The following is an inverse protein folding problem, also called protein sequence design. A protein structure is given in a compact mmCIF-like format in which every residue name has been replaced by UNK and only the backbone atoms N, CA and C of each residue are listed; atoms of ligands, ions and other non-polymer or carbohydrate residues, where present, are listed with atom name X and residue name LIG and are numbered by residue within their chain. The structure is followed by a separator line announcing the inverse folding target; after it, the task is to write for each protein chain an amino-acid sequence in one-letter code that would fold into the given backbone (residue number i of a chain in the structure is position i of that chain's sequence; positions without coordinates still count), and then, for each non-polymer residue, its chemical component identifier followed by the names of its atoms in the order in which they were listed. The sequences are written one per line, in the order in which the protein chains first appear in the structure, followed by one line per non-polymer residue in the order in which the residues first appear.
data_IF_052466346158
#
_entry.id   IF_052466346158
#
_cell.length_a   1.000
_cell.length_b   1.000
_cell.length_c   1.000
_cell.angle_alpha   90.00
_cell.angle_beta   90.00
_cell.angle_gamma   90.00
#
_symmetry.space_group_name_H-M   'P 1'
#
loop_
_entity.id
_entity.type
_entity.pdbx_description
1 polymer ?
#
# COMPACT_ATOMS: atom_id res chain seq x y z
N UNK A 1 -2.84 17.05 1.01
CA UNK A 1 -3.12 16.06 -0.59
C UNK A 1 -2.42 14.63 0.04
N UNK A 2 -3.02 13.49 0.40
CA UNK A 2 -2.61 12.41 0.01
C UNK A 2 -1.61 11.86 -0.20
N UNK A 3 -0.43 11.74 -0.17
CA UNK A 3 0.31 10.45 -1.02
C UNK A 3 0.33 9.52 -2.28
N UNK A 4 -0.99 9.26 -1.16
CA UNK A 4 -1.83 7.80 -2.00
C UNK A 4 -3.05 8.50 -2.98
N UNK A 5 -3.48 7.74 -3.85
CA UNK A 5 -4.74 7.99 -4.44
C UNK A 5 -5.93 6.59 -3.70
N UNK A 6 -7.05 7.00 -4.21
CA UNK A 6 -8.31 6.32 -3.26
C UNK A 6 -8.00 4.83 -3.53
N UNK A 7 -7.63 4.64 -5.01
CA UNK A 7 -7.32 2.98 -4.83
C UNK A 7 -6.06 2.30 -3.60
N UNK A 8 -5.18 3.06 -4.13
CA UNK A 8 -3.70 2.82 -3.13
C UNK A 8 -4.26 2.80 -1.60
N UNK A 9 -4.81 3.08 -1.06
CA UNK A 9 -5.46 3.34 0.16
C UNK A 9 -5.97 2.50 0.40
N UNK A 10 -7.33 1.97 -0.79
CA UNK A 10 -8.38 0.55 -0.62
C UNK A 10 -6.97 -0.40 -0.58
N UNK A 11 -6.48 -0.93 -1.71
CA UNK A 11 -5.35 -1.65 -1.68
C UNK A 11 -4.71 -1.64 -0.23
N UNK A 12 -4.26 -0.80 0.09
CA UNK A 12 -3.33 -0.90 1.87
C UNK A 12 -4.27 -1.26 2.69
N UNK A 13 -5.71 -0.92 2.90
CA UNK A 13 -6.77 -1.29 3.75
C UNK A 13 -7.10 -2.68 4.40
N UNK A 14 -6.43 -3.36 2.72
CA UNK A 14 -6.93 -5.04 3.18
C UNK A 14 -5.90 -5.20 3.48
N UNK A 15 -4.46 -4.46 4.07
CA UNK A 15 -3.73 -5.74 5.04
C UNK A 15 -4.15 -4.97 6.98
N UNK A 16 -3.61 -5.95 7.17
CA UNK A 16 -4.42 -5.50 8.72
C UNK A 16 -3.14 -5.07 9.50
N UNK A 17 -2.84 -4.01 8.93
CA UNK A 17 -1.06 -3.18 9.55
C UNK A 17 -1.12 -1.93 9.58
N UNK A 18 -0.52 -1.34 10.35
CA UNK A 18 -0.17 -0.06 10.67
C UNK A 18 1.27 0.42 10.50
N UNK A 19 2.54 -0.39 10.35
CA UNK A 19 3.51 -0.57 10.09
C UNK A 19 4.37 -0.67 8.88
N UNK A 20 4.72 0.47 8.76
CA UNK A 20 5.29 0.26 6.75
C UNK A 20 5.95 -0.70 6.19
N UNK A 21 6.72 -1.44 7.29
CA UNK A 21 7.57 -2.26 6.98
C UNK A 21 7.25 -3.41 7.00
N UNK A 22 6.01 -3.83 7.60
CA UNK A 22 5.36 -4.79 7.70
C UNK A 22 4.75 -5.02 6.66
N UNK A 23 3.50 -3.81 6.20
CA UNK A 23 2.78 -3.92 4.87
C UNK A 23 3.57 -3.83 3.85
N UNK A 24 4.87 -3.36 3.68
CA UNK A 24 5.99 -3.60 2.44
C UNK A 24 6.29 -5.28 2.47
N UNK A 25 6.57 -6.42 3.63
CA UNK A 25 6.67 -7.48 3.64
C UNK A 25 4.91 -8.10 3.29
N UNK A 26 3.96 -7.93 3.60
CA UNK A 26 2.86 -8.25 3.19
C UNK A 26 2.22 -8.12 1.79
N UNK A 27 2.41 -7.20 1.63
CA UNK A 27 2.44 -6.43 -0.38
C UNK A 27 3.36 -7.54 -0.83
N UNK A 28 4.66 -7.80 -0.78
CA UNK A 28 5.30 -8.79 -1.47
C UNK A 28 5.38 -10.22 -1.80
N UNK A 29 4.59 -10.65 -0.25
CA UNK A 29 4.39 -11.82 -0.09
C UNK A 29 2.99 -12.10 -1.22
N UNK A 30 1.72 -11.11 -1.12
CA UNK A 30 0.66 -11.52 -1.95
C UNK A 30 1.29 -11.00 -3.17
N UNK A 31 2.05 -10.18 -3.88
CA UNK A 31 2.34 -9.45 -5.10
C UNK A 31 2.55 -11.00 -6.24
N UNK A 32 3.27 -11.84 -5.79
CA UNK A 32 3.19 -13.12 -6.86
C UNK A 32 1.66 -14.08 -7.01
N UNK A 33 1.25 -13.79 -6.40
CA UNK A 33 -0.63 -14.55 -6.16
C UNK A 33 -1.55 -13.53 -7.03
N UNK A 34 -0.96 -12.69 -7.20
CA UNK A 34 -1.89 -11.31 -8.11
C UNK A 34 -1.61 -11.80 -9.54
N UNK A 35 -3.03 -12.18 -10.24
CA UNK A 35 -3.34 -12.60 -11.54
C UNK A 35 -3.56 -11.66 -12.66
N UNK A 36 -4.41 -10.57 -12.17
CA UNK A 36 -4.75 -8.96 -12.24
C UNK A 36 -3.69 -8.09 -12.56
N UNK A 37 -3.24 -7.70 -14.22
CA UNK A 37 -2.19 -7.02 -14.53
C UNK A 37 -2.70 -5.75 -13.80
N UNK A 38 -3.60 -5.27 -13.55
CA UNK A 38 -4.08 -3.77 -13.31
C UNK A 38 -3.53 -3.79 -11.69
N UNK A 39 -4.16 -5.00 -10.93
CA UNK A 39 -3.86 -5.24 -9.92
C UNK A 39 -2.66 -5.12 -9.25
N UNK A 40 -1.57 -5.65 -10.36
CA UNK A 40 -0.18 -5.60 -10.05
C UNK A 40 0.72 -4.79 -9.85
N UNK A 41 0.29 -3.86 -11.12
CA UNK A 41 0.50 -2.41 -11.21
C UNK A 41 0.51 -1.73 -10.50
N UNK A 42 -0.67 -1.88 -9.47
CA UNK A 42 -1.53 -0.80 -8.55
C UNK A 42 -0.33 -1.67 -7.03
N UNK A 43 0.03 -2.44 -7.14
CA UNK A 43 0.50 -3.30 -5.52
C UNK A 43 2.42 -2.74 -6.49
N UNK A 44 2.50 -3.24 -7.05
CA UNK A 44 3.79 -1.96 -7.24
C UNK A 44 4.22 -0.64 -7.53
N UNK A 45 3.11 -0.08 -7.64
CA UNK A 45 2.98 1.70 -7.80
C UNK A 45 3.23 1.83 -5.97
N UNK A 46 2.23 1.05 -5.04
CA UNK A 46 2.22 1.27 -3.73
C UNK A 46 3.31 0.76 -2.94
N UNK A 47 3.96 -0.13 -3.37
CA UNK A 47 5.18 -0.98 -2.97
C UNK A 47 6.67 0.29 -3.22
N UNK A 48 6.63 0.92 -4.53
CA UNK A 48 7.41 1.63 -4.15
C UNK A 48 7.28 3.17 -4.10
N UNK A 49 6.09 3.61 -3.37
CA UNK A 49 5.35 4.99 -2.40
C UNK A 49 6.52 4.09 -1.20
N UNK A 50 5.84 3.38 -0.59
CA UNK A 50 6.26 3.18 0.60
C UNK A 50 7.46 2.67 0.58
N UNK A 51 8.39 2.15 0.26
CA UNK A 51 10.16 2.33 -0.17
C UNK A 51 10.81 3.45 -0.20
N UNK A 52 9.62 4.44 -1.05
CA UNK A 52 10.56 6.25 -0.77
C UNK A 52 10.19 6.93 0.29
N UNK A 53 9.66 6.29 1.21
CA UNK A 53 9.02 7.37 2.27
C UNK A 53 9.68 7.06 3.91
N UNK A 54 9.37 7.75 4.57
CA UNK A 54 9.94 7.41 6.06
C UNK A 54 8.85 6.73 6.89
N UNK A 55 8.93 5.84 7.84
CA UNK A 55 8.36 5.66 8.63
C UNK A 55 7.11 6.94 9.30
N UNK A 56 7.43 7.94 9.08
CA UNK A 56 7.28 9.14 9.95
C UNK A 56 5.77 9.86 9.61
N UNK A 57 6.62 9.89 7.22
CA UNK A 57 5.54 10.06 6.80
C UNK A 57 4.41 9.28 6.78
N UNK A 58 4.87 7.91 6.64
CA UNK A 58 3.24 6.90 6.60
C UNK A 58 2.77 6.82 7.64
N UNK A 59 3.09 7.25 8.89
CA UNK A 59 2.29 7.42 10.30
C UNK A 59 1.01 8.92 9.74
N UNK A 60 1.67 9.56 9.17
CA UNK A 60 0.73 10.88 8.90
C UNK A 60 -0.09 10.12 7.66
N UNK A 61 -0.30 9.07 7.12
CA UNK A 61 -1.50 8.28 6.79
C UNK A 61 -2.49 7.99 7.46
N UNK A 62 -3.85 8.40 6.67
CA UNK A 62 -4.60 7.51 6.67
C UNK A 62 -5.40 7.00 6.01
N UNK A 63 -5.18 5.47 6.95
CA UNK A 63 -5.92 4.12 5.79
C UNK A 63 -7.46 3.72 6.18
N UNK A 64 -8.10 4.43 5.96
CA UNK A 64 -9.61 4.51 5.91
C UNK A 64 -9.61 4.18 4.21
N UNK A 65 -10.86 3.29 4.67
CA UNK A 65 -11.58 2.56 3.30
C UNK A 65 -12.04 3.90 2.73
N UNK A 66 -12.28 4.90 1.55
CA UNK A 66 -13.00 5.50 0.79
C UNK A 66 -14.33 4.61 0.26
N UNK A 67 -15.71 4.89 0.71
CA UNK A 67 -16.65 4.49 -0.13
C UNK A 67 -17.21 5.21 -1.08
#
# INVERSE_FOLDING_TARGET
MSKFTVEEINFMCVFETQDRTDMIGQIRQVMPHIKDSDMEELGEQVLGKLQNMTDEEFAEISLEAAE
#
